data_IF_225365758781
#
_entry.id   IF_225365758781
#
_cell.length_a   1.000
_cell.length_b   1.000
_cell.length_c   1.000
_cell.angle_alpha   90.00
_cell.angle_beta   90.00
_cell.angle_gamma   90.00
#
_symmetry.space_group_name_H-M   'P 1'
#
loop_
_entity.id
_entity.type
_entity.pdbx_description
1 polymer ?
#
# COMPACT_ATOMS: atom_id res chain seq x y z
N UNK A 1 -0.78 -5.98 -18.48
CA UNK A 1 0.09 -5.25 -19.51
C UNK A 1 1.72 -5.89 -18.11
N UNK A 2 2.60 -5.97 -19.09
CA UNK A 2 4.13 -6.56 -18.50
C UNK A 2 4.58 -5.27 -17.88
N UNK A 3 4.95 -4.86 -17.04
CA UNK A 3 5.63 -3.57 -16.68
C UNK A 3 6.58 -4.12 -17.89
N UNK A 4 7.28 -2.30 -18.04
CA UNK A 4 8.45 -2.18 -18.57
C UNK A 4 9.68 -2.97 -17.88
N UNK A 5 10.88 -4.07 -18.25
CA UNK A 5 11.70 -3.82 -17.10
C UNK A 5 12.50 -3.01 -16.46
N UNK A 6 12.25 -1.38 -16.65
CA UNK A 6 12.96 -0.38 -16.47
C UNK A 6 11.42 0.54 -15.20
N UNK A 7 10.66 -0.05 -15.27
CA UNK A 7 9.24 0.48 -14.53
C UNK A 7 10.03 -0.53 -13.41
N UNK A 8 9.91 -1.69 -13.73
CA UNK A 8 10.11 -2.89 -12.60
C UNK A 8 11.17 -2.52 -11.79
N UNK A 9 12.27 -2.02 -12.68
CA UNK A 9 13.24 -1.83 -11.74
C UNK A 9 13.21 -0.71 -10.56
N UNK A 10 12.89 0.27 -11.31
CA UNK A 10 12.52 1.63 -10.60
C UNK A 10 11.45 1.25 -9.08
N UNK A 11 10.37 0.63 -9.25
CA UNK A 11 9.74 0.18 -8.25
C UNK A 11 10.51 -0.87 -7.11
N UNK A 12 11.49 -1.99 -7.58
CA UNK A 12 12.09 -2.19 -6.42
C UNK A 12 13.06 -1.91 -6.31
N UNK A 13 13.94 -0.88 -6.78
CA UNK A 13 15.07 0.11 -6.45
C UNK A 13 14.51 1.18 -5.24
N UNK A 14 12.95 1.32 -5.03
CA UNK A 14 11.93 2.59 -4.40
C UNK A 14 11.90 1.22 -3.19
N UNK A 15 11.43 0.54 -2.98
CA UNK A 15 10.75 -0.54 -2.17
C UNK A 15 12.35 -1.32 -1.23
N UNK A 16 13.74 -1.36 -1.99
CA UNK A 16 14.40 -1.49 -1.54
C UNK A 16 15.18 -0.28 -0.54
N UNK A 17 14.92 0.63 -0.67
CA UNK A 17 15.28 2.26 0.03
C UNK A 17 14.45 2.12 1.10
N UNK A 18 12.96 1.46 1.15
CA UNK A 18 11.95 1.35 2.06
C UNK A 18 12.38 0.48 3.26
N UNK A 19 12.93 -0.55 2.74
CA UNK A 19 13.22 -1.72 3.49
C UNK A 19 14.57 -1.33 4.56
N UNK A 20 15.71 -0.84 3.78
CA UNK A 20 16.81 -0.03 4.30
C UNK A 20 16.64 0.84 5.56
N UNK A 21 15.34 1.24 5.20
CA UNK A 21 15.15 2.45 6.33
C UNK A 21 14.89 1.86 7.59
N UNK A 22 14.46 0.42 7.20
CA UNK A 22 13.76 -0.21 8.87
C UNK A 22 14.59 -0.92 9.51
N UNK A 23 15.99 -1.54 9.13
CA UNK A 23 17.26 -1.74 9.70
C UNK A 23 16.81 -3.51 9.61
N UNK A 24 16.17 -4.14 8.73
CA UNK A 24 15.88 -5.86 9.03
C UNK A 24 17.09 -6.29 9.05
N UNK A 25 17.45 -7.41 10.25
CA UNK A 25 18.45 -7.92 10.36
C UNK A 25 18.14 -9.38 9.71
N UNK A 26 19.78 -9.57 9.08
CA UNK A 26 20.10 -10.87 8.39
C UNK A 26 18.79 -11.97 9.26
N UNK A 27 18.35 -13.42 9.36
CA UNK A 27 17.35 -14.16 9.70
C UNK A 27 16.54 -14.19 10.59
N UNK A 28 15.80 -12.36 10.31
CA UNK A 28 14.65 -11.95 10.83
C UNK A 28 13.45 -12.56 10.28
N UNK A 29 12.52 -13.13 11.01
CA UNK A 29 11.36 -13.19 10.33
C UNK A 29 10.28 -12.36 10.63
N UNK A 30 8.94 -11.98 9.29
CA UNK A 30 8.61 -11.18 9.49
C UNK A 30 7.21 -11.52 9.09
N UNK A 31 6.16 -10.66 9.02
CA UNK A 31 4.60 -10.97 8.78
C UNK A 31 4.78 -9.66 7.70
N UNK A 32 4.24 -9.78 6.66
CA UNK A 32 3.72 -9.10 5.91
C UNK A 32 2.21 -9.24 5.32
N UNK A 33 1.73 -7.75 5.64
CA UNK A 33 -0.08 -7.66 5.31
C UNK A 33 0.02 -7.43 4.12
N UNK A 34 -1.52 -8.16 3.17
CA UNK A 34 -1.24 -7.30 1.61
C UNK A 34 -0.26 -7.03 0.93
N UNK A 35 0.06 -8.41 0.46
CA UNK A 35 1.50 -8.90 0.07
C UNK A 35 1.02 -8.71 -1.50
N UNK A 36 0.05 -8.58 -1.94
CA UNK A 36 -0.51 -8.33 -3.44
C UNK A 36 0.68 -9.32 -4.12
N UNK A 37 1.21 -9.13 -5.47
CA UNK A 37 1.59 -8.91 -6.39
C UNK A 37 3.18 -9.93 -5.71
N UNK A 38 3.19 -9.57 -4.51
CA UNK A 38 4.91 -9.97 -4.03
C UNK A 38 6.00 -9.29 -4.31
N UNK A 39 5.96 -8.20 -4.70
CA UNK A 39 7.01 -7.28 -5.14
C UNK A 39 7.88 -6.87 -3.91
N UNK A 40 7.18 -6.40 -2.93
CA UNK A 40 7.52 -5.55 -1.47
C UNK A 40 8.31 -7.23 -0.77
N UNK A 41 7.26 -8.73 -0.48
CA UNK A 41 7.82 -9.55 0.08
C UNK A 41 9.22 -10.45 -1.11
N UNK A 42 9.59 -9.96 -2.18
CA UNK A 42 10.94 -10.31 -3.20
C UNK A 42 11.87 -9.41 -1.92
N UNK A 43 11.55 -8.02 -2.13
CA UNK A 43 12.58 -7.30 -1.33
C UNK A 43 13.00 -7.47 0.20
N UNK A 44 12.04 -7.93 1.15
CA UNK A 44 11.66 -8.26 2.27
C UNK A 44 12.60 -9.89 2.38
N UNK A 45 12.75 -10.81 1.52
CA UNK A 45 13.07 -12.04 1.47
C UNK A 45 14.49 -11.58 1.07
N UNK A 46 14.65 -11.37 0.09
CA UNK A 46 16.37 -10.74 -0.14
C UNK A 46 16.80 -9.93 1.55
N UNK A 47 16.29 -9.03 1.72
CA UNK A 47 16.70 -8.62 3.01
C UNK A 47 17.31 -9.34 4.41
N UNK A 48 16.08 -10.37 4.45
CA UNK A 48 16.49 -11.21 5.76
C UNK A 48 17.11 -12.75 5.26
N UNK A 49 17.80 -12.61 4.14
CA UNK A 49 19.17 -13.53 3.93
C UNK A 49 18.32 -15.21 3.89
N UNK A 50 19.08 -16.04 4.00
CA UNK A 50 19.01 -17.55 3.74
C UNK A 50 18.27 -18.08 5.09
N UNK A 51 18.66 -17.57 5.95
CA UNK A 51 18.06 -18.13 7.43
C UNK A 51 16.45 -17.16 8.14
N UNK A 52 16.67 -16.06 6.97
CA UNK A 52 14.94 -15.44 7.27
C UNK A 52 14.14 -15.98 6.89
N UNK A 53 12.79 -15.22 7.52
CA UNK A 53 11.41 -15.81 6.60
C UNK A 53 10.24 -14.49 6.12
N UNK A 54 9.52 -14.79 5.61
CA UNK A 54 8.53 -13.76 5.19
C UNK A 54 7.55 -14.90 5.12
N UNK A 55 6.31 -14.36 5.53
CA UNK A 55 5.06 -15.01 5.46
C UNK A 55 4.12 -13.76 5.27
N UNK A 56 3.98 -13.98 3.94
CA UNK A 56 3.24 -12.89 3.32
C UNK A 56 1.20 -13.29 3.02
N UNK A 57 0.66 -12.44 3.33
CA UNK A 57 -0.03 -12.51 3.68
C UNK A 57 -1.12 -11.52 3.10
N UNK A 58 -2.47 -12.05 2.09
CA UNK A 58 -3.27 -11.51 1.59
C UNK A 58 -4.79 -11.23 1.59
N UNK A 59 -5.61 -10.61 1.77
CA UNK A 59 -7.29 -10.90 2.23
C UNK A 59 -7.62 -11.31 0.76
N UNK A 60 -7.31 -10.59 -0.31
CA UNK A 60 -7.33 -10.95 -2.11
C UNK A 60 -6.96 -12.64 -2.26
N UNK A 61 -8.22 -13.53 -2.54
CA UNK A 61 -7.86 -14.43 -3.40
C UNK A 61 -6.48 -15.01 -4.55
N UNK A 62 -6.28 -15.80 -4.48
CA UNK A 62 -4.88 -15.96 -5.60
C UNK A 62 -5.41 -15.90 -7.11
N UNK A 63 -6.63 -15.66 -7.62
CA UNK A 63 -7.37 -15.31 -8.38
C UNK A 63 -7.51 -13.94 -8.97
N UNK A 64 -7.59 -13.19 -8.10
CA UNK A 64 -7.45 -11.46 -7.78
C UNK A 64 -6.19 -11.06 -8.85
N UNK A 65 -6.65 -10.10 -9.05
CA UNK A 65 -5.67 -9.19 -9.90
C UNK A 65 -5.48 -9.01 -11.71
N UNK A 66 -5.00 -8.00 -11.56
CA UNK A 66 -5.16 -7.83 -13.46
C UNK A 66 -3.79 -7.06 -13.64
N UNK A 67 -2.81 -6.88 -14.58
CA UNK A 67 -2.81 -7.81 -15.85
C UNK A 67 -2.41 -9.91 -15.08
N UNK A 68 -1.80 -9.52 -14.13
CA UNK A 68 -1.03 -10.86 -13.43
C UNK A 68 -1.71 -11.25 -11.86
N UNK A 69 -2.33 -12.21 -12.36
CA UNK A 69 -3.28 -13.01 -11.16
C UNK A 69 -2.13 -13.08 -9.86
N UNK A 70 -2.71 -12.83 -8.77
CA UNK A 70 -1.52 -12.77 -7.46
C UNK A 70 -1.08 -14.37 -7.18
N UNK A 71 -1.50 -15.18 -7.36
CA UNK A 71 -1.28 -16.92 -7.04
C UNK A 71 -0.18 -17.43 -8.80
N UNK A 72 -0.46 -16.43 -9.88
CA UNK A 72 0.89 -16.56 -10.69
C UNK A 72 1.89 -15.65 -10.45
N UNK A 73 1.65 -15.01 -10.08
CA UNK A 73 2.98 -13.87 -9.75
C UNK A 73 3.78 -14.63 -8.21
N UNK A 74 2.94 -14.83 -6.93
CA UNK A 74 3.52 -15.59 -6.37
C UNK A 74 4.22 -17.10 -6.50
N UNK A 75 3.77 -17.64 -7.53
CA UNK A 75 4.19 -19.13 -7.73
C UNK A 75 5.38 -18.79 -8.37
N UNK A 76 5.96 -17.71 -9.85
CA UNK A 76 6.65 -17.14 -9.57
C UNK A 76 8.00 -17.36 -9.14
N UNK A 77 7.75 -16.29 -7.72
CA UNK A 77 8.47 -16.19 -7.27
C UNK A 77 9.04 -17.11 -6.47
N UNK A 78 8.20 -18.01 -5.82
CA UNK A 78 8.26 -19.18 -4.96
C UNK A 78 9.17 -20.19 -5.96
N UNK A 79 9.24 -20.40 -7.10
CA UNK A 79 10.03 -21.02 -7.87
C UNK A 79 11.66 -20.22 -8.02
N UNK A 80 11.50 -19.40 -7.67
CA UNK A 80 12.61 -18.36 -8.32
C UNK A 80 13.93 -18.56 -6.64
N UNK A 81 14.98 -17.96 -6.25
CA UNK A 81 16.03 -17.97 -5.76
C UNK A 81 15.27 -17.74 -4.10
N UNK A 82 14.53 -17.06 -3.86
CA UNK A 82 14.30 -16.29 -3.06
C UNK A 82 12.83 -17.44 -2.36
N UNK A 83 11.94 -18.39 -3.06
CA UNK A 83 11.18 -19.12 -2.62
C UNK A 83 11.14 -19.98 -1.54
N UNK A 84 11.98 -20.31 -1.10
CA UNK A 84 12.29 -20.97 0.35
C UNK A 84 12.53 -20.45 1.45
N UNK A 85 12.26 -18.71 1.29
CA UNK A 85 11.92 -17.70 2.03
C UNK A 85 10.57 -17.25 2.86
N UNK A 86 9.53 -17.39 1.51
CA UNK A 86 8.70 -17.51 1.31
C UNK A 86 7.56 -17.88 1.52
N UNK A 87 6.25 -17.83 2.30
CA UNK A 87 5.20 -18.55 2.33
C UNK A 87 3.89 -17.18 2.12
N UNK A 88 3.43 -17.64 1.09
CA UNK A 88 2.28 -16.88 1.07
C UNK A 88 0.94 -17.65 1.21
N UNK A 89 -0.04 -16.58 1.50
CA UNK A 89 -1.24 -17.26 2.41
C UNK A 89 -2.11 -16.23 1.64
N UNK A 90 -2.67 -16.40 0.57
CA UNK A 90 -3.84 -15.96 0.24
C UNK A 90 -5.45 -16.03 0.49
N UNK A 91 -6.28 -15.11 0.68
CA UNK A 91 -7.56 -15.28 1.65
C UNK A 91 -7.68 -15.24 2.89
N UNK A 92 -6.03 -14.58 3.36
CA UNK A 92 -6.19 -14.70 4.61
C UNK A 92 -6.46 -12.86 5.71
N UNK A 93 -7.67 -12.96 5.98
CA UNK A 93 -7.60 -11.77 6.92
C UNK A 93 -7.15 -12.01 8.15
N UNK A 94 -6.10 -11.47 8.35
CA UNK A 94 -5.55 -11.04 10.54
C UNK A 94 -6.61 -11.01 11.40
N UNK A 95 -7.69 -10.36 11.08
CA UNK A 95 -8.91 -9.84 11.81
C UNK A 95 -9.79 -11.41 12.06
N UNK A 96 -9.78 -12.23 11.07
CA UNK A 96 -10.21 -13.54 10.89
C UNK A 96 -9.91 -14.26 12.32
N UNK A 97 -10.35 -14.40 13.54
CA UNK A 97 -10.48 -15.14 14.41
C UNK A 97 -9.77 -16.29 14.62
N UNK A 98 -9.86 -17.41 13.37
CA UNK A 98 -8.99 -18.62 13.07
C UNK A 98 -7.64 -18.30 12.91
N UNK A 99 -6.81 -17.04 12.77
CA UNK A 99 -6.12 -16.40 12.52
C UNK A 99 -5.17 -16.17 12.86
N UNK A 100 -4.35 -17.04 13.94
CA UNK A 100 -3.48 -16.68 15.15
C UNK A 100 -2.13 -17.05 14.27
N UNK A 101 -1.02 -16.71 15.47
CA UNK A 101 0.77 -17.05 15.84
C UNK A 101 0.78 -16.64 17.20
N UNK A 102 1.64 -17.28 18.02
CA UNK A 102 2.46 -17.39 18.76
C UNK A 102 2.52 -15.72 19.22
N UNK A 103 2.68 -15.27 20.67
CA UNK A 103 3.60 -14.34 20.91
C UNK A 103 4.60 -14.01 20.40
N UNK A 104 5.34 -12.84 20.14
CA UNK A 104 6.84 -12.19 19.31
C UNK A 104 7.18 -13.26 18.40
N UNK A 105 6.11 -14.42 17.65
CA UNK A 105 6.68 -14.88 16.36
C UNK A 105 7.39 -14.15 15.26
N UNK A 106 7.11 -13.53 15.48
CA UNK A 106 7.88 -12.06 14.28
C UNK A 106 8.74 -11.12 15.15
N UNK A 107 10.20 -11.02 14.39
CA UNK A 107 10.62 -9.86 14.59
C UNK A 107 9.90 -8.36 14.07
N UNK A 108 8.97 -8.42 12.89
CA UNK A 108 8.84 -7.40 12.04
C UNK A 108 7.23 -7.97 11.17
N UNK A 109 6.39 -6.94 11.52
CA UNK A 109 5.17 -6.97 10.70
C UNK A 109 5.30 -5.56 9.70
N UNK A 110 5.03 -5.94 8.63
CA UNK A 110 5.12 -4.91 8.03
C UNK A 110 3.77 -4.51 6.83
N UNK A 111 3.65 -3.70 6.36
CA UNK A 111 2.77 -2.47 5.40
C UNK A 111 3.48 -1.83 4.56
N UNK A 112 3.09 -2.14 3.43
CA UNK A 112 4.15 -1.52 2.52
C UNK A 112 2.69 -1.08 1.53
N UNK A 113 2.56 0.37 1.08
CA UNK A 113 1.41 0.81 -0.05
C UNK A 113 0.22 -0.30 0.19
N UNK A 114 -0.38 -0.31 1.26
CA UNK A 114 -1.68 -1.22 1.57
C UNK A 114 -2.68 -0.74 2.21
N UNK A 115 -2.08 0.28 3.31
CA UNK A 115 -2.85 0.61 4.41
C UNK A 115 -3.86 1.47 4.26
N UNK A 116 -4.08 2.33 2.67
CA UNK A 116 -5.11 2.84 2.11
C UNK A 116 -6.22 2.03 1.54
N UNK A 117 -6.09 0.77 1.24
CA UNK A 117 -7.35 0.08 1.16
C UNK A 117 -8.06 -0.61 1.92
N UNK A 118 -7.74 -0.43 3.57
CA UNK A 118 -8.67 -0.91 4.01
C UNK A 118 -9.55 -0.11 3.85
N UNK A 119 -11.26 -0.54 3.81
CA UNK A 119 -12.38 0.18 4.09
C UNK A 119 -12.59 1.28 4.89
N UNK A 120 -11.59 1.20 6.52
CA UNK A 120 -11.66 2.26 7.31
C UNK A 120 -10.29 2.00 8.26
N UNK A 121 -9.73 3.41 8.20
CA UNK A 121 -9.12 3.86 9.62
C UNK A 121 -9.21 3.18 10.80
N UNK A 122 -10.59 2.81 10.90
CA UNK A 122 -11.70 1.81 12.19
C UNK A 122 -10.58 0.01 11.76
N UNK A 123 -10.93 -0.69 10.66
CA UNK A 123 -9.92 -1.39 10.08
C UNK A 123 -8.93 -1.63 10.82
N UNK A 124 -8.02 -0.30 9.77
CA UNK A 124 -6.81 -0.58 10.14
C UNK A 124 -6.17 -0.41 11.66
N UNK A 125 -6.90 0.59 12.37
CA UNK A 125 -6.61 0.07 13.64
C UNK A 125 -6.51 -1.08 14.55
N UNK A 126 -7.78 -1.71 14.14
CA UNK A 126 -8.13 -2.83 14.66
C UNK A 126 -7.05 -4.32 14.21
N UNK A 127 -6.84 -3.99 12.72
CA UNK A 127 -5.67 -4.86 12.51
C UNK A 127 -4.73 -4.50 12.69
N UNK A 128 -4.14 -3.46 13.35
CA UNK A 128 -2.72 -2.79 13.77
C UNK A 128 -2.70 -3.55 15.46
N UNK A 129 -3.97 -3.61 15.90
CA UNK A 129 -3.79 -3.76 17.10
C UNK A 129 -3.89 -5.51 17.39
N UNK A 130 -5.06 -5.98 16.29
CA UNK A 130 -4.38 -7.40 16.57
C UNK A 130 -2.86 -7.80 15.93
N UNK A 131 -1.93 -7.47 15.52
CA UNK A 131 -0.95 -7.72 15.29
C UNK A 131 0.12 -7.50 15.85
N UNK A 132 -0.35 -6.69 17.16
CA UNK A 132 0.94 -6.11 17.99
C UNK A 132 1.41 -7.66 19.07
N UNK A 133 0.64 -8.35 19.30
CA UNK A 133 1.02 -9.48 20.56
C UNK A 133 2.18 -10.17 19.25
N UNK A 134 1.71 -10.73 18.21
CA UNK A 134 2.61 -11.48 17.11
C UNK A 134 3.97 -10.98 16.86
N UNK A 135 4.27 -9.72 17.31
CA UNK A 135 5.59 -8.63 16.36
C UNK A 135 6.21 -8.29 17.05
N UNK A 136 7.30 -7.80 17.59
CA UNK A 136 8.04 -6.99 18.10
C UNK A 136 8.76 -5.68 17.30
N UNK A 137 7.86 -5.56 16.06
CA UNK A 137 8.07 -3.85 15.81
C UNK A 137 7.52 -3.97 14.46
N UNK A 138 6.88 -2.53 14.30
CA UNK A 138 6.17 -2.47 13.37
C UNK A 138 6.83 -1.62 12.23
N UNK A 139 6.77 -1.71 10.91
CA UNK A 139 7.49 -1.22 9.75
C UNK A 139 6.05 -1.19 9.01
N UNK A 140 6.06 0.32 8.46
CA UNK A 140 4.77 0.76 7.71
C UNK A 140 5.30 1.65 6.35
N UNK A 141 5.26 2.09 5.21
CA UNK A 141 5.33 3.01 4.59
C UNK A 141 3.79 3.30 3.52
N UNK A 142 3.37 4.33 3.25
CA UNK A 142 2.29 4.85 2.28
C UNK A 142 2.67 5.94 1.87
N UNK A 143 2.06 6.38 1.17
CA UNK A 143 2.04 7.61 0.64
C UNK A 143 2.01 9.29 1.53
N UNK A 144 2.71 10.04 1.41
CA UNK A 144 2.05 11.23 2.01
C UNK A 144 1.24 12.15 1.62
N UNK A 145 0.08 12.14 1.82
CA UNK A 145 -0.74 13.33 1.25
C UNK A 145 -0.31 14.66 1.53
N UNK A 146 0.53 14.99 2.21
CA UNK A 146 1.72 16.47 2.29
C UNK A 146 2.23 16.40 1.14
N UNK A 147 1.73 17.17 0.02
CA UNK A 147 2.64 17.50 -1.17
C UNK A 147 3.77 18.52 -0.67
N UNK A 148 5.22 18.30 -1.34
CA UNK A 148 6.46 18.97 -1.25
C UNK A 148 6.35 19.85 -2.43
N UNK A 149 5.94 19.38 -3.49
CA UNK A 149 5.67 20.73 -3.97
C UNK A 149 4.52 20.62 -5.37
N UNK A 150 4.28 21.85 -5.88
CA UNK A 150 3.21 22.10 -7.16
C UNK A 150 2.90 20.67 -8.05
N UNK A 151 4.10 20.59 -8.07
CA UNK A 151 4.17 19.27 -8.75
C UNK A 151 3.54 17.79 -8.63
N UNK A 152 2.98 17.70 -7.62
CA UNK A 152 2.64 16.58 -6.67
C UNK A 152 0.91 17.15 -6.49
N UNK A 153 0.38 18.02 -7.10
CA UNK A 153 -0.68 18.25 -6.71
C UNK A 153 -1.56 17.28 -7.73
N UNK A 154 -1.00 17.41 -8.76
CA UNK A 154 -2.37 16.15 -9.78
C UNK A 154 -2.36 14.78 -9.06
N UNK A 155 -1.39 14.27 -8.49
CA UNK A 155 -1.39 12.98 -7.72
C UNK A 155 -2.29 12.92 -6.07
N UNK A 156 -1.87 14.25 -5.49
CA UNK A 156 -2.73 14.72 -4.50
C UNK A 156 -4.55 14.33 -5.12
N UNK A 157 -4.31 15.12 -5.47
CA UNK A 157 -6.05 15.19 -5.97
C UNK A 157 -6.68 14.10 -6.67
N UNK A 158 -6.08 13.16 -7.19
CA UNK A 158 -6.50 11.97 -7.66
C UNK A 158 -6.67 11.12 -6.72
N UNK A 159 -5.87 11.20 -6.30
CA UNK A 159 -5.88 9.95 -4.27
C UNK A 159 -7.67 10.71 -3.84
N UNK A 160 -7.37 11.75 -3.24
CA UNK A 160 -8.60 12.74 -2.90
C UNK A 160 -9.67 12.43 -3.39
N UNK A 161 -9.99 12.54 -4.81
CA UNK A 161 -11.13 11.98 -5.58
C UNK A 161 -11.54 10.79 -5.03
N UNK A 162 -10.40 9.50 -5.67
CA UNK A 162 -11.12 8.47 -4.92
C UNK A 162 -11.58 7.94 -3.40
N UNK A 163 -10.66 8.74 -2.64
CA UNK A 163 -11.14 8.23 -1.72
C UNK A 163 -12.89 9.18 -0.85
N UNK A 164 -12.77 10.25 -2.10
CA UNK A 164 -14.34 10.98 -1.66
C UNK A 164 -14.96 9.95 -2.58
N UNK A 165 -14.74 9.29 -3.49
CA UNK A 165 -15.78 8.65 -4.61
C UNK A 165 -15.97 7.22 -3.10
N UNK A 166 -14.88 6.39 -2.56
CA UNK A 166 -15.33 5.48 -1.91
C UNK A 166 -16.11 6.21 -0.57
N UNK A 167 -15.84 7.38 -0.01
CA UNK A 167 -16.50 7.26 1.47
C UNK A 167 -17.85 7.71 1.23
N UNK A 168 -18.37 8.17 -0.36
CA UNK A 168 -19.49 8.44 -0.85
C UNK A 168 -20.38 7.23 -1.51
N UNK A 169 -19.87 6.34 -1.13
CA UNK A 169 -20.66 4.67 -1.13
C UNK A 169 -20.36 3.94 -2.87
N UNK A 170 -19.20 4.89 -3.50
CA UNK A 170 -19.51 4.82 -4.98
C UNK A 170 -18.62 3.71 -4.87
N UNK A 171 -18.21 2.78 -4.19
CA UNK A 171 -17.31 1.45 -4.00
C UNK A 171 -16.56 1.22 -5.87
N UNK A 172 -15.58 0.95 -5.42
CA UNK A 172 -14.95 0.15 -6.98
C UNK A 172 -13.82 -0.83 -6.84
N UNK A 173 -12.65 -0.85 -7.58
CA UNK A 173 -11.97 -1.88 -7.66
C UNK A 173 -10.69 -1.32 -7.30
N UNK A 174 -10.46 0.47 -7.23
CA UNK A 174 -9.65 0.95 -6.91
C UNK A 174 -8.50 0.55 -5.58
N UNK A 175 -7.33 1.04 -5.49
CA UNK A 175 -6.81 0.56 -4.47
C UNK A 175 -7.08 1.70 -3.18
N UNK A 176 -7.00 3.15 -3.74
CA UNK A 176 -7.09 3.92 -2.71
C UNK A 176 -8.69 4.24 -2.56
N UNK A 177 -9.17 3.59 -1.20
CA UNK A 177 -10.61 3.71 -0.56
C UNK A 177 -10.40 4.25 0.42
N UNK A 178 -9.66 4.70 1.56
CA UNK A 178 -9.27 5.45 2.76
C UNK A 178 -7.61 6.24 3.01
N UNK A 179 -7.53 7.06 1.66
CA UNK A 179 -6.66 7.64 2.33
C UNK A 179 -6.24 8.50 3.64
N UNK A 180 -5.36 8.72 4.43
CA UNK A 180 -5.01 9.23 5.50
C UNK A 180 -3.62 10.08 5.75
N UNK A 181 -3.56 11.12 6.42
CA UNK A 181 -2.29 11.51 6.68
C UNK A 181 -1.24 10.83 7.79
N UNK A 182 0.09 10.78 7.25
CA UNK A 182 1.24 10.42 7.69
C UNK A 182 0.83 11.01 9.69
N UNK A 183 0.48 11.70 9.64
CA UNK A 183 0.13 12.43 10.98
C UNK A 183 -1.18 11.74 11.61
N UNK A 184 -2.48 11.47 10.78
CA UNK A 184 -3.22 10.50 11.89
C UNK A 184 -2.47 9.37 11.48
N UNK A 185 -1.75 8.32 11.18
CA UNK A 185 -1.45 7.06 11.29
C UNK A 185 -0.51 7.25 12.98
N UNK A 186 0.33 8.44 12.86
CA UNK A 186 1.21 8.48 14.01
C UNK A 186 0.00 9.16 15.11
N UNK A 187 -0.79 9.24 15.03
CA UNK A 187 -1.86 9.65 16.12
C UNK A 187 -2.66 8.33 16.63
N UNK A 188 -2.41 7.56 15.80
CA UNK A 188 -3.21 6.03 15.96
C UNK A 188 -2.41 5.01 16.38
N UNK A 189 -1.17 4.84 16.01
CA UNK A 189 -0.46 3.71 16.65
C UNK A 189 -0.33 4.04 18.30
N UNK A 190 -0.64 4.60 18.94
CA UNK A 190 -0.74 4.74 20.71
C UNK A 190 -1.90 3.64 21.32
N UNK A 191 -2.95 4.23 20.50
CA UNK A 191 -3.88 3.34 20.63
C UNK A 191 -3.99 2.21 20.06
N UNK A 192 -3.13 1.74 19.39
CA UNK A 192 -2.81 0.33 19.26
C UNK A 192 -1.39 -0.72 19.71
N UNK A 193 -0.97 -0.05 21.08
CA UNK A 193 0.15 -0.33 21.46
C UNK A 193 1.25 -0.27 20.72
N UNK A 194 1.41 0.33 19.71
CA UNK A 194 2.84 0.84 18.78
C UNK A 194 3.35 1.88 19.45
N UNK A 195 3.93 2.48 19.65
CA UNK A 195 5.33 3.46 19.93
C UNK A 195 6.12 3.62 18.75
N UNK A 196 5.81 4.57 18.39
CA UNK A 196 6.59 5.34 17.22
C UNK A 196 8.13 5.88 17.24
N UNK A 197 9.38 5.26 16.84
CA UNK A 197 10.44 6.30 16.70
C UNK A 197 10.90 6.96 15.95
N UNK A 198 9.92 7.27 15.19
CA UNK A 198 10.45 8.17 13.97
C UNK A 198 9.59 8.16 12.91
N UNK A 199 9.67 9.10 12.08
CA UNK A 199 9.27 8.74 10.28
C UNK A 199 10.21 9.76 9.42
N UNK A 200 10.40 8.96 8.48
CA UNK A 200 11.29 9.48 6.83
C UNK A 200 10.51 10.04 6.16
N UNK A 201 10.64 10.73 5.32
CA UNK A 201 10.19 10.59 3.78
C UNK A 201 11.24 9.84 3.01
N UNK A 202 10.25 9.55 2.03
CA UNK A 202 11.25 8.44 0.91
C UNK A 202 10.86 8.92 -0.55
N UNK A 203 11.76 9.26 -1.12
CA UNK A 203 12.12 9.96 -2.39
C UNK A 203 11.02 8.59 -3.28
N UNK A 204 10.26 9.21 -4.25
CA UNK A 204 9.43 8.05 -5.14
C UNK A 204 9.40 8.93 -6.50
N UNK A 205 10.46 9.64 -6.60
CA UNK A 205 11.25 9.94 -8.31
C UNK A 205 11.31 8.99 -9.19
N UNK A 206 10.67 9.03 -10.67
CA UNK A 206 11.03 8.33 -11.05
C UNK A 206 9.85 7.01 -11.24
N UNK A 207 8.95 7.00 -10.40
CA UNK A 207 7.94 6.02 -10.10
C UNK A 207 6.81 6.42 -11.15
N UNK A 208 5.90 5.76 -11.63
CA UNK A 208 4.53 5.67 -12.29
C UNK A 208 2.91 6.08 -11.44
N UNK A 209 2.97 5.69 -10.18
CA UNK A 209 2.05 5.56 -9.62
C UNK A 209 1.38 6.97 -9.79
N UNK A 210 1.77 8.39 -9.82
CA UNK A 210 1.39 9.22 -9.65
C UNK A 210 0.36 9.64 -11.31
N UNK A 211 1.25 9.01 -12.28
CA UNK A 211 0.36 8.77 -13.46
C UNK A 211 -0.77 7.74 -13.63
N UNK A 212 -0.57 6.67 -12.85
CA UNK A 212 -1.39 5.06 -12.82
C UNK A 212 -2.91 6.23 -11.56
N UNK A 213 -2.89 6.85 -10.43
CA UNK A 213 -3.59 7.39 -9.47
C UNK A 213 -4.27 8.80 -10.20
N UNK A 214 -3.33 9.35 -11.08
CA UNK A 214 -4.14 10.35 -12.30
C UNK A 214 -5.06 9.67 -13.28
N UNK A 215 -4.96 8.56 -13.59
CA UNK A 215 -5.97 8.03 -14.62
C UNK A 215 -6.72 7.51 -14.06
N UNK A 216 -7.08 6.79 -12.93
CA UNK A 216 -7.73 6.25 -12.04
C UNK A 216 -8.58 7.24 -11.56
N UNK A 217 -8.07 8.24 -11.07
CA UNK A 217 -9.20 9.65 -10.85
C UNK A 217 -9.86 10.18 -11.47
N UNK A 218 -9.43 9.89 -12.70
CA UNK A 218 -10.33 10.55 -13.85
C UNK A 218 -11.14 9.59 -15.03
N UNK A 219 -10.98 8.43 -14.74
CA UNK A 219 -11.61 7.68 -14.82
C UNK A 219 -12.93 7.18 -14.25
N UNK A 220 -12.95 7.33 -12.64
CA UNK A 220 -13.90 8.02 -12.09
C UNK A 220 -14.99 8.80 -12.58
N UNK A 221 -14.75 10.08 -12.85
CA UNK A 221 -15.33 11.38 -13.59
C UNK A 221 -15.89 10.91 -15.04
N UNK A 222 -15.67 9.22 -15.51
CA UNK A 222 -15.93 8.63 -17.10
C UNK A 222 -17.00 7.91 -16.77
N UNK A 223 -16.84 7.34 -15.55
CA UNK A 223 -17.95 6.13 -15.73
C UNK A 223 -19.21 6.22 -14.84
N UNK A 224 -20.18 6.47 -15.94
CA UNK A 224 -21.78 6.70 -15.55
C UNK A 224 -22.21 6.33 -14.15
N UNK A 225 -22.14 4.82 -14.38
CA UNK A 225 -22.43 3.78 -12.81
C UNK A 225 -21.66 4.31 -11.75
N UNK A 226 -20.66 4.82 -11.46
CA UNK A 226 -19.75 5.28 -10.61
C UNK A 226 -20.68 6.59 -10.05
N UNK A 227 -20.68 7.29 -10.84
CA UNK A 227 -21.23 9.03 -10.75
C UNK A 227 -22.86 8.73 -10.29
N UNK A 228 -23.82 7.59 -11.06
CA UNK A 228 -25.19 7.83 -10.46
C UNK A 228 -25.74 7.18 -8.95
N UNK A 229 -24.48 6.63 -8.25
CA UNK A 229 -24.54 6.28 -6.86
C UNK A 229 -24.09 7.71 -6.03
N UNK A 230 -23.88 8.37 -6.65
CA UNK A 230 -23.32 9.38 -5.99
C UNK A 230 -24.58 10.67 -5.61
N UNK A 231 -24.64 11.13 -4.63
CA UNK A 231 -25.59 12.31 -3.79
C UNK A 231 -25.12 13.63 -4.86
N UNK A 232 -26.15 14.43 -5.51
CA UNK A 232 -25.89 15.34 -6.64
C UNK A 232 -24.96 16.32 -6.30
N UNK A 233 -24.57 17.21 -4.97
CA UNK A 233 -23.60 18.06 -4.90
C UNK A 233 -21.95 17.33 -4.62
N UNK A 234 -22.01 15.93 -4.24
CA UNK A 234 -20.94 15.38 -4.17
C UNK A 234 -20.40 14.77 -5.76
N UNK A 235 -21.23 14.55 -6.76
CA UNK A 235 -21.06 14.54 -8.24
C UNK A 235 -20.69 15.50 -9.01
N UNK A 236 -21.45 16.95 -8.36
CA UNK A 236 -20.74 17.52 -8.97
C UNK A 236 -19.23 18.46 -8.65
N UNK A 237 -19.12 18.50 -7.50
CA UNK A 237 -18.05 18.52 -6.64
C UNK A 237 -16.62 17.66 -7.27
N UNK A 238 -17.36 16.28 -7.78
CA UNK A 238 -16.24 15.29 -8.32
C UNK A 238 -16.01 15.72 -9.78
N UNK A 239 -16.94 15.95 -10.45
CA UNK A 239 -16.58 16.75 -11.91
C UNK A 239 -16.12 17.72 -11.95
N UNK A 240 -16.28 18.88 -11.14
CA UNK A 240 -15.15 20.05 -10.90
C UNK A 240 -13.63 19.77 -10.56
N UNK A 241 -14.04 18.58 -9.50
CA UNK A 241 -12.37 18.25 -9.08
C UNK A 241 -11.47 17.60 -10.49
N UNK A 242 -12.52 16.67 -11.32
CA UNK A 242 -11.91 16.20 -12.36
C UNK A 242 -11.39 17.12 -13.27
N UNK A 243 -11.86 18.09 -13.40
CA UNK A 243 -11.69 19.32 -14.87
C UNK A 243 -10.25 19.92 -14.33
N UNK A 244 -10.19 20.16 -12.70
CA UNK A 244 -9.58 20.71 -12.29
C UNK A 244 -8.10 19.76 -12.77
N UNK A 245 -8.14 18.17 -11.99
CA UNK A 245 -7.25 17.58 -12.44
C UNK A 245 -6.65 17.43 -14.23
N UNK A 246 -7.85 17.24 -14.72
CA UNK A 246 -7.26 17.48 -16.11
C UNK A 246 -6.40 18.96 -16.75
N UNK A 247 -6.59 19.81 -16.06
CA UNK A 247 -6.05 21.43 -16.14
C UNK A 247 -4.72 20.94 -16.16
N UNK A 248 -4.20 20.68 -14.37
CA UNK A 248 -2.79 20.55 -13.94
C UNK A 248 -2.09 19.23 -14.59
N UNK A 249 -3.02 17.54 -14.70
CA UNK A 249 -1.81 17.14 -15.41
C UNK A 249 -0.84 16.84 -16.40
N UNK A 250 -0.14 16.27 -16.29
CA UNK A 250 0.93 16.58 -17.38
C UNK A 250 0.08 15.57 -18.12
N UNK A 251 0.32 15.12 -19.65
CA UNK A 251 0.15 13.95 -20.46
C UNK A 251 0.74 12.86 -20.08
N UNK A 252 2.47 12.86 -19.43
CA UNK A 252 3.43 11.86 -19.00
C UNK A 252 4.65 12.51 -17.92
N UNK A 253 4.63 11.97 -17.25
CA UNK A 253 5.76 12.00 -15.83
C UNK A 253 5.53 13.44 -15.42
N UNK A 254 4.02 12.66 -14.49
CA UNK A 254 3.30 13.95 -13.30
C UNK A 254 4.11 13.20 -11.51
N UNK A 255 5.09 13.93 -11.46
CA UNK A 255 5.66 13.93 -9.88
C UNK A 255 4.46 12.89 -8.69
N UNK A 256 5.01 12.00 -8.17
CA UNK A 256 4.83 11.36 -7.32
C UNK A 256 4.58 11.72 -6.03
N UNK A 257 3.06 11.70 -5.57
CA UNK A 257 3.65 12.19 -3.59
C UNK A 257 5.20 11.66 -3.23
N UNK A 258 5.53 11.96 -2.10
CA UNK A 258 6.26 11.16 -1.34
C UNK A 258 5.59 10.18 -0.34
N UNK A 259 6.22 8.83 -0.33
CA UNK A 259 6.42 8.19 0.43
C UNK A 259 6.66 8.63 2.12
N UNK A 260 6.24 7.88 3.05
CA UNK A 260 6.96 7.94 4.67
C UNK A 260 7.24 6.31 4.77
N UNK A 261 7.99 6.44 5.79
CA UNK A 261 8.69 5.57 6.10
C UNK A 261 8.22 5.54 7.90
N UNK A 262 7.98 4.69 8.75
CA UNK A 262 7.68 4.53 10.49
C UNK A 262 7.96 3.31 10.80
N UNK A 263 8.78 3.40 12.03
CA UNK A 263 9.07 1.84 12.56
C UNK A 263 8.81 2.64 14.15
N UNK A 264 7.66 1.46 14.39
CA UNK A 264 7.31 1.41 15.77
C UNK A 264 7.52 0.08 16.37
N UNK A 265 7.35 0.19 18.27
CA UNK A 265 8.00 -0.50 18.69
C UNK A 265 6.77 -0.75 19.78
#
# INVERSE_FOLDING_TARGET
MTYSPDIQLSQTRHRATVVASWNIAPGATILELGCGQGDMTAVLAEAVGAEGRVVAVDVAAPSYGSPVKLGVSAARLAAGPLGPRIDFRFGTDVLDPSVDFPESTFDHVVLAHCSWYFASVAQLRDTLARVRPWARRLCCTEWDVTPASGEQLAHLLAVLIQGQCEAAGSHGQGNVRTPFSREALLRLLPGTGWTAHGSRSVDTEGLQDGDWEIAAGLSLAETPERLAVLPEPVRQLLLTQADVLRAIAKPHGNRPLAAYSVAAR
#
